data_IF_029283380901
#
_entry.id   IF_029283380901
#
_cell.length_a   1.000
_cell.length_b   1.000
_cell.length_c   1.000
_cell.angle_alpha   90.00
_cell.angle_beta   90.00
_cell.angle_gamma   90.00
#
_symmetry.space_group_name_H-M   'P 1'
#
loop_
_entity.id
_entity.type
_entity.pdbx_description
1 polymer ?
#
# COMPACT_ATOMS: atom_id res chain seq x y z
N UNK A 1 -44.73 48.91 -64.85
CA UNK A 1 -43.97 48.93 -63.45
C UNK A 1 -43.76 48.10 -62.73
N UNK A 2 -42.62 48.13 -62.37
CA UNK A 2 -41.69 46.84 -61.63
C UNK A 2 -41.98 46.12 -60.97
N UNK A 3 -41.96 44.00 -61.14
CA UNK A 3 -41.56 43.32 -60.32
C UNK A 3 -40.67 43.14 -59.30
N UNK A 4 -40.33 43.32 -58.04
CA UNK A 4 -39.06 43.15 -57.28
C UNK A 4 -39.05 41.93 -56.79
N UNK A 5 -38.19 40.95 -57.16
CA UNK A 5 -37.57 39.71 -56.35
C UNK A 5 -37.15 39.83 -55.31
N UNK A 6 -37.84 39.13 -53.98
CA UNK A 6 -36.85 39.18 -52.44
C UNK A 6 -36.01 37.95 -53.23
N UNK A 7 -34.40 38.33 -52.63
CA UNK A 7 -33.81 37.46 -52.42
C UNK A 7 -33.47 36.76 -51.61
N UNK A 8 -33.83 35.68 -50.69
CA UNK A 8 -33.46 35.03 -50.01
C UNK A 8 -32.29 34.81 -49.86
N UNK A 9 -31.55 35.60 -48.62
CA UNK A 9 -30.09 34.94 -47.98
C UNK A 9 -30.31 33.72 -46.88
N UNK A 10 -29.80 32.66 -47.20
CA UNK A 10 -29.33 31.71 -46.54
C UNK A 10 -28.37 31.60 -45.75
N UNK A 11 -28.01 31.77 -44.74
CA UNK A 11 -26.79 32.28 -43.60
C UNK A 11 -26.54 30.84 -43.51
N UNK A 12 -24.91 30.21 -43.85
CA UNK A 12 -24.91 28.94 -43.10
C UNK A 12 -24.41 29.43 -42.02
N UNK A 13 -24.91 28.71 -41.13
CA UNK A 13 -23.98 28.81 -39.86
C UNK A 13 -22.41 27.88 -39.57
N UNK A 14 -21.68 28.33 -39.64
CA UNK A 14 -20.66 27.49 -39.42
C UNK A 14 -20.28 27.03 -37.67
N UNK A 15 -20.86 25.72 -37.40
CA UNK A 15 -20.09 25.63 -36.39
C UNK A 15 -18.80 25.25 -35.79
N UNK A 16 -18.25 26.10 -35.31
CA UNK A 16 -16.78 26.11 -34.65
C UNK A 16 -17.36 24.86 -33.78
N UNK A 17 -16.71 23.43 -34.17
CA UNK A 17 -16.55 22.47 -32.76
C UNK A 17 -15.18 22.91 -32.38
N UNK A 18 -14.70 23.82 -31.17
CA UNK A 18 -13.44 24.06 -30.80
C UNK A 18 -13.31 22.71 -29.91
N UNK A 19 -11.86 22.51 -31.11
CA UNK A 19 -11.38 21.14 -30.03
C UNK A 19 -10.78 21.47 -29.03
N UNK A 20 -10.80 20.68 -28.23
CA UNK A 20 -10.45 20.72 -26.44
C UNK A 20 -8.85 21.01 -26.44
N UNK A 21 -7.84 21.51 -25.67
CA UNK A 21 -7.12 21.98 -26.21
C UNK A 21 -6.26 20.61 -26.06
N UNK A 22 -5.09 19.89 -26.57
CA UNK A 22 -4.41 19.38 -26.26
C UNK A 22 -4.09 19.11 -24.60
N UNK A 23 -4.44 18.29 -23.64
CA UNK A 23 -4.00 17.77 -22.48
C UNK A 23 -2.24 17.68 -22.76
N UNK A 24 -1.29 18.19 -22.38
CA UNK A 24 -0.26 18.40 -22.37
C UNK A 24 0.52 16.65 -21.52
N UNK A 25 0.80 15.97 -22.47
CA UNK A 25 0.93 13.91 -21.72
C UNK A 25 2.85 14.65 -21.86
N UNK A 26 2.90 13.67 -20.00
CA UNK A 26 4.20 13.56 -19.92
C UNK A 26 5.20 12.86 -21.24
N UNK A 27 6.29 13.10 -21.33
CA UNK A 27 7.05 12.15 -22.43
C UNK A 27 7.84 11.56 -21.45
N UNK A 28 9.25 10.52 -21.83
CA UNK A 28 10.30 10.26 -21.65
C UNK A 28 11.18 11.45 -21.10
N UNK A 29 11.40 12.16 -21.66
CA UNK A 29 12.28 13.44 -21.40
C UNK A 29 12.02 14.17 -20.11
N UNK A 30 10.86 13.80 -19.52
CA UNK A 30 10.20 14.45 -18.56
C UNK A 30 10.59 13.31 -17.12
N UNK A 31 10.88 12.15 -17.40
CA UNK A 31 10.78 11.33 -16.67
C UNK A 31 11.92 11.92 -15.24
N UNK A 32 13.01 12.55 -15.33
CA UNK A 32 13.76 13.14 -14.28
C UNK A 32 13.00 14.42 -13.89
N UNK A 33 12.07 15.04 -14.38
CA UNK A 33 12.01 16.22 -14.08
C UNK A 33 10.24 16.44 -13.23
N UNK A 34 9.74 15.06 -13.13
CA UNK A 34 8.12 15.14 -12.81
C UNK A 34 8.76 14.28 -10.98
N UNK A 35 8.04 15.18 -10.19
CA UNK A 35 7.90 14.45 -9.10
C UNK A 35 6.87 13.35 -9.19
N UNK A 36 7.94 12.08 -8.12
CA UNK A 36 7.02 11.05 -8.51
C UNK A 36 7.54 10.50 -6.47
N UNK A 37 6.38 9.72 -6.40
CA UNK A 37 6.52 8.87 -4.89
C UNK A 37 6.91 7.64 -5.23
N UNK A 38 7.21 6.84 -4.68
CA UNK A 38 7.66 5.32 -4.40
C UNK A 38 7.19 5.11 -2.84
N UNK A 39 5.78 4.41 -3.19
CA UNK A 39 5.08 4.14 -2.02
C UNK A 39 5.05 3.40 -1.40
N UNK A 40 6.11 2.33 -1.78
CA UNK A 40 6.61 0.71 -1.34
C UNK A 40 7.56 0.42 -1.79
N UNK A 41 8.70 0.81 -1.25
CA UNK A 41 10.15 -0.05 -0.88
C UNK A 41 10.28 -0.59 -0.07
N UNK A 42 11.42 -1.69 0.00
CA UNK A 42 12.27 -2.03 1.58
C UNK A 42 12.94 -1.86 0.82
N UNK A 43 13.87 -1.01 1.51
CA UNK A 43 15.21 -0.53 2.22
C UNK A 43 15.90 -1.18 3.35
N UNK A 44 15.88 -2.72 2.91
CA UNK A 44 16.69 -3.50 3.89
C UNK A 44 17.42 -3.77 3.89
N UNK A 45 18.66 -2.56 2.98
CA UNK A 45 20.49 -2.73 3.10
C UNK A 45 20.68 -0.97 3.10
N UNK A 46 21.78 -1.28 4.10
CA UNK A 46 22.65 0.11 4.92
C UNK A 46 23.51 0.45 3.46
N UNK A 47 22.62 0.87 2.36
CA UNK A 47 23.40 0.90 1.21
C UNK A 47 22.96 3.08 0.64
N UNK A 48 24.03 3.57 0.37
CA UNK A 48 23.41 5.27 -0.08
C UNK A 48 22.86 4.96 -2.04
N UNK A 49 22.62 3.82 -2.11
CA UNK A 49 22.30 3.47 -3.81
C UNK A 49 20.49 4.03 -3.79
N UNK A 50 19.48 3.68 -3.03
CA UNK A 50 18.63 3.95 -3.32
C UNK A 50 18.43 5.60 -2.64
N UNK A 51 19.01 6.37 -2.02
CA UNK A 51 18.81 7.82 -2.14
C UNK A 51 19.67 8.20 -3.21
N UNK A 52 20.55 8.17 -3.88
CA UNK A 52 21.18 8.35 -5.21
C UNK A 52 20.10 8.13 -6.13
N UNK A 53 19.36 6.95 -6.73
CA UNK A 53 18.42 6.58 -7.77
C UNK A 53 17.71 7.76 -7.41
N UNK A 54 16.66 7.91 -6.11
CA UNK A 54 15.63 8.67 -6.03
C UNK A 54 16.30 10.22 -6.34
N UNK A 55 17.43 10.72 -5.98
CA UNK A 55 17.50 12.11 -6.23
C UNK A 55 17.92 12.39 -7.78
N UNK A 56 18.28 11.18 -8.58
CA UNK A 56 18.62 11.41 -10.14
C UNK A 56 17.41 11.23 -10.55
N UNK A 57 16.48 10.47 -10.28
CA UNK A 57 15.17 10.32 -10.84
C UNK A 57 14.09 11.01 -10.70
N UNK A 58 14.34 11.73 -9.84
CA UNK A 58 13.00 13.05 -9.12
C UNK A 58 11.72 11.74 -8.27
N UNK A 59 12.48 11.24 -7.55
CA UNK A 59 11.83 10.07 -6.80
C UNK A 59 12.25 10.84 -5.10
N UNK A 60 11.30 10.94 -4.70
CA UNK A 60 10.49 10.87 -3.25
C UNK A 60 10.63 8.89 -2.74
N UNK A 61 10.92 8.39 -1.86
CA UNK A 61 10.92 6.94 -1.32
C UNK A 61 10.07 6.85 -0.19
N UNK A 62 9.23 5.92 0.04
CA UNK A 62 7.90 5.06 1.42
C UNK A 62 8.93 4.07 1.56
N UNK A 63 10.18 3.74 2.36
CA UNK A 63 10.81 2.06 2.75
C UNK A 63 9.64 2.03 3.98
N UNK A 64 9.11 0.61 3.73
CA UNK A 64 8.45 0.35 4.93
C UNK A 64 8.76 -1.13 5.65
N UNK A 65 8.92 -0.66 6.96
CA UNK A 65 9.33 -1.99 7.79
C UNK A 65 8.59 -3.17 8.08
N UNK A 66 8.74 -4.22 7.67
CA UNK A 66 7.89 -5.42 7.70
C UNK A 66 8.70 -6.41 9.03
N UNK A 67 7.27 -7.14 9.67
CA UNK A 67 7.40 -8.25 10.35
C UNK A 67 7.83 -9.32 9.33
N UNK A 68 8.86 -9.94 8.89
CA UNK A 68 8.85 -11.17 7.98
C UNK A 68 10.66 -11.62 8.01
N UNK A 69 10.26 -13.09 8.21
CA UNK A 69 11.80 -14.05 8.83
C UNK A 69 12.47 -13.88 7.71
N UNK A 70 12.89 -13.68 6.22
CA UNK A 70 13.38 -14.03 5.21
C UNK A 70 14.14 -11.90 5.39
N UNK A 71 13.59 -10.89 5.79
CA UNK A 71 14.10 -9.80 6.09
C UNK A 71 15.12 -9.64 7.04
N UNK A 72 15.83 -8.88 7.35
CA UNK A 72 16.90 -8.13 8.09
C UNK A 72 15.66 -7.99 9.51
N UNK A 73 16.14 -8.64 10.80
CA UNK A 73 15.37 -8.10 12.24
C UNK A 73 14.71 -6.94 12.08
N UNK A 74 13.71 -6.82 12.77
CA UNK A 74 12.98 -5.47 12.76
C UNK A 74 13.57 -3.79 13.38
N UNK A 75 14.73 -4.69 14.32
CA UNK A 75 15.27 -3.46 14.71
C UNK A 75 16.88 -2.71 14.04
N UNK A 76 17.27 -3.36 13.17
CA UNK A 76 18.15 -3.24 12.00
C UNK A 76 17.49 -2.93 10.72
N UNK A 77 16.15 -3.03 10.63
CA UNK A 77 15.47 -2.46 9.18
C UNK A 77 15.18 -0.93 9.59
N UNK A 78 14.98 -0.74 11.13
CA UNK A 78 14.61 0.52 11.90
C UNK A 78 15.58 1.06 11.86
N UNK A 79 17.02 0.75 12.26
CA UNK A 79 18.54 1.21 11.86
C UNK A 79 18.64 2.13 10.73
N UNK A 80 18.43 0.98 9.63
CA UNK A 80 18.59 1.39 8.21
C UNK A 80 17.70 2.59 7.89
N UNK A 81 16.59 2.59 8.41
CA UNK A 81 16.01 3.39 7.64
C UNK A 81 15.76 4.85 8.24
N UNK A 82 16.16 4.65 9.92
CA UNK A 82 16.37 6.15 10.37
C UNK A 82 17.86 6.70 9.70
N UNK A 83 18.80 5.63 9.33
CA UNK A 83 20.32 6.79 8.59
C UNK A 83 19.92 6.70 7.28
N UNK A 84 19.00 6.51 6.83
CA UNK A 84 18.70 6.89 5.21
C UNK A 84 17.79 8.24 5.31
N UNK A 85 17.04 8.47 6.16
CA UNK A 85 15.46 9.60 6.63
C UNK A 85 16.90 10.55 7.08
N UNK A 86 17.74 10.52 7.97
CA UNK A 86 18.71 11.15 9.04
C UNK A 86 20.04 11.80 7.37
N UNK A 87 19.57 10.91 6.26
CA UNK A 87 21.09 11.41 5.26
C UNK A 87 20.20 12.34 4.18
N UNK A 88 19.10 11.92 3.97
CA UNK A 88 18.39 12.85 3.27
C UNK A 88 16.56 12.57 3.37
N UNK A 89 15.85 13.69 4.32
CA UNK A 89 14.47 13.59 4.85
C UNK A 89 13.68 14.10 3.96
N UNK A 90 14.45 14.65 2.85
CA UNK A 90 13.23 15.39 1.45
C UNK A 90 13.05 14.27 0.32
N UNK A 91 14.13 12.97 0.50
CA UNK A 91 13.83 12.26 -0.65
C UNK A 91 13.17 10.59 -0.01
N UNK A 92 13.67 10.76 1.04
CA UNK A 92 13.40 9.39 2.32
C UNK A 92 12.66 8.93 3.07
N UNK A 93 11.48 8.83 3.01
CA UNK A 93 10.41 8.58 4.36
C UNK A 93 10.22 7.18 4.36
N UNK A 94 9.55 7.01 5.70
CA UNK A 94 9.93 5.52 6.25
C UNK A 94 8.22 4.73 7.23
N UNK A 95 8.07 3.75 7.05
CA UNK A 95 6.60 3.41 7.62
C UNK A 95 7.40 2.61 9.41
N UNK A 96 7.45 2.63 10.50
CA UNK A 96 7.65 1.58 11.15
C UNK A 96 6.55 0.74 11.38
N UNK A 97 6.81 -0.53 12.46
CA UNK A 97 6.30 -1.47 12.44
C UNK A 97 6.16 -1.76 13.59
N UNK A 98 5.67 -2.86 14.55
CA UNK A 98 5.67 -3.97 15.69
C UNK A 98 5.78 -5.37 15.28
N UNK A 99 6.56 -6.42 16.24
CA UNK A 99 6.08 -7.23 15.93
C UNK A 99 5.23 -7.96 16.93
N UNK A 100 5.02 -9.23 15.89
CA UNK A 100 3.60 -9.82 16.51
C UNK A 100 4.20 -10.87 17.77
N UNK A 101 5.22 -10.97 18.25
CA UNK A 101 6.31 -11.57 18.86
C UNK A 101 5.63 -11.65 20.43
N UNK A 102 4.72 -12.37 20.97
CA UNK A 102 4.47 -12.69 22.08
C UNK A 102 2.96 -11.79 22.31
N UNK A 103 2.41 -11.78 20.91
CA UNK A 103 1.07 -11.38 20.56
C UNK A 103 -0.29 -11.63 22.36
N UNK A 104 -1.00 -11.24 22.62
CA UNK A 104 -1.70 -11.48 23.43
C UNK A 104 -1.46 -11.78 24.85
N UNK A 105 0.36 -11.72 24.97
CA UNK A 105 0.53 -11.45 26.57
C UNK A 105 0.18 -10.08 27.23
N UNK A 106 0.16 -9.91 28.62
CA UNK A 106 -0.09 -8.67 28.96
C UNK A 106 1.03 -6.99 28.83
N UNK A 107 2.49 -7.81 27.93
CA UNK A 107 3.27 -6.81 28.26
C UNK A 107 3.22 -6.16 26.33
N UNK A 108 2.65 -7.45 25.59
CA UNK A 108 3.03 -6.71 23.92
C UNK A 108 2.55 -5.58 23.65
N UNK A 109 0.90 -4.94 23.92
CA UNK A 109 0.43 -3.34 23.52
C UNK A 109 1.56 -2.58 24.01
N UNK A 110 1.56 -2.70 25.18
CA UNK A 110 2.76 -1.77 25.29
C UNK A 110 4.04 -1.52 25.50
N UNK A 111 4.65 -2.52 24.24
CA UNK A 111 6.15 -3.18 23.95
C UNK A 111 5.66 -2.29 22.45
N UNK A 112 4.37 -2.81 21.92
CA UNK A 112 4.36 -2.37 20.28
C UNK A 112 4.13 -0.95 20.84
N UNK A 113 3.23 -0.22 21.02
CA UNK A 113 3.29 1.05 21.21
C UNK A 113 4.81 1.66 21.69
N UNK A 114 5.38 1.19 22.56
CA UNK A 114 6.63 1.82 22.72
C UNK A 114 8.15 1.70 21.29
N UNK A 115 7.82 0.69 20.00
CA UNK A 115 8.32 0.11 19.18
C UNK A 115 7.92 1.13 17.80
N UNK A 116 6.45 1.36 18.07
CA UNK A 116 5.24 2.60 16.97
C UNK A 116 5.97 4.25 17.62
N UNK A 117 6.42 4.50 19.09
CA UNK A 117 6.33 5.75 19.38
C UNK A 117 8.33 5.85 18.75
N UNK A 118 8.67 4.54 19.10
CA UNK A 118 10.24 5.03 18.34
C UNK A 118 10.69 5.37 17.49
N UNK A 119 9.48 5.07 16.49
CA UNK A 119 9.28 5.15 15.28
C UNK A 119 8.99 6.36 14.76
N UNK A 120 8.00 6.92 15.25
CA UNK A 120 7.31 8.86 15.39
C UNK A 120 8.82 9.20 15.61
N UNK A 121 9.50 9.09 16.86
CA UNK A 121 10.44 10.21 17.37
C UNK A 121 11.79 10.25 16.71
N UNK A 122 11.64 9.55 15.37
CA UNK A 122 12.94 9.55 14.20
C UNK A 122 12.01 9.81 12.72
N UNK A 123 10.63 9.80 12.78
CA UNK A 123 10.17 10.87 11.61
C UNK A 123 9.16 9.86 10.61
N UNK A 124 9.01 8.53 11.45
CA UNK A 124 8.10 7.61 10.48
C UNK A 124 6.67 8.49 10.26
N UNK A 125 6.30 8.21 8.74
CA UNK A 125 5.37 8.96 8.68
C UNK A 125 3.74 8.13 8.73
N UNK A 126 4.06 6.63 8.56
CA UNK A 126 3.31 5.82 8.49
C UNK A 126 3.67 4.56 9.96
N UNK A 127 2.77 4.14 9.92
CA UNK A 127 2.68 2.47 10.49
C UNK A 127 2.26 0.97 9.32
N UNK A 128 3.11 0.23 9.46
CA UNK A 128 2.99 -1.16 8.35
C UNK A 128 2.78 -2.69 9.36
N UNK A 129 1.87 -3.11 8.45
CA UNK A 129 1.45 -4.50 9.11
C UNK A 129 1.93 -5.67 8.25
N UNK A 130 2.05 -6.53 8.47
CA UNK A 130 2.33 -7.26 7.07
C UNK A 130 1.59 -8.85 7.10
N UNK A 131 1.34 -9.58 6.24
CA UNK A 131 0.57 -10.47 5.76
C UNK A 131 0.20 -11.76 6.74
N UNK A 132 1.23 -11.39 8.01
CA UNK A 132 1.61 -12.34 9.10
C UNK A 132 0.73 -12.38 9.73
N UNK A 133 -0.37 -10.88 10.06
CA UNK A 133 -1.33 -11.08 10.49
C UNK A 133 -2.50 -11.96 9.57
N UNK A 134 -3.10 -12.61 10.00
CA UNK A 134 -4.07 -13.28 8.99
C UNK A 134 -3.84 -14.29 8.26
N UNK A 135 -2.60 -14.61 7.78
CA UNK A 135 -1.93 -15.94 7.60
C UNK A 135 -1.12 -16.69 7.75
N UNK A 136 -0.79 -16.33 8.91
CA UNK A 136 0.94 -17.19 10.14
C UNK A 136 0.27 -16.61 11.19
N UNK A 137 0.15 -15.62 12.08
CA UNK A 137 0.18 -15.59 13.25
C UNK A 137 -1.11 -16.11 13.71
N UNK A 138 -0.88 -17.10 15.16
CA UNK A 138 -1.12 -17.69 15.77
C UNK A 138 -1.34 -17.28 17.51
N UNK A 139 -2.46 -17.41 18.04
CA UNK A 139 -1.98 -16.90 19.58
C UNK A 139 -1.67 -18.60 20.66
N UNK A 140 -1.54 -17.84 21.57
CA UNK A 140 -1.18 -19.24 22.85
C UNK A 140 -2.14 -20.07 22.64
N UNK A 141 -3.19 -20.12 22.25
CA UNK A 141 -3.87 -21.34 21.82
C UNK A 141 -4.39 -21.60 20.64
N UNK A 142 -3.04 -21.34 20.24
CA UNK A 142 -2.91 -22.16 18.17
C UNK A 142 -4.10 -21.12 17.42
N UNK A 143 -4.83 -20.37 18.14
CA UNK A 143 -5.57 -20.26 17.46
C UNK A 143 -5.09 -18.96 16.22
N UNK A 144 -5.84 -18.87 14.78
CA UNK A 144 -5.25 -17.23 13.86
C UNK A 144 -5.59 -16.55 14.25
N UNK A 145 -4.90 -15.24 14.10
CA UNK A 145 -4.83 -14.07 14.57
C UNK A 145 -5.16 -13.26 13.04
N UNK A 146 -6.47 -12.82 13.18
CA UNK A 146 -6.69 -11.44 12.13
C UNK A 146 -6.79 -10.51 12.54
N UNK A 147 -6.37 -9.45 11.51
CA UNK A 147 -5.88 -7.89 11.48
C UNK A 147 -7.52 -7.10 12.56
N UNK A 148 -8.76 -8.28 12.43
CA UNK A 148 -9.80 -7.71 13.05
C UNK A 148 -10.31 -7.89 14.87
N UNK A 149 -9.15 -9.30 15.10
CA UNK A 149 -8.76 -8.91 16.62
C UNK A 149 -9.16 -8.07 17.26
N UNK A 150 -9.70 -8.04 18.55
CA UNK A 150 -9.75 -6.52 19.38
C UNK A 150 -8.80 -6.63 20.25
N UNK A 151 -7.75 -7.52 20.27
CA UNK A 151 -6.60 -7.16 21.16
C UNK A 151 -5.82 -5.90 20.52
N UNK A 152 -6.13 -5.64 19.14
CA UNK A 152 -5.20 -4.76 18.13
C UNK A 152 -5.99 -3.35 18.70
N UNK A 153 -7.18 -3.54 19.05
CA UNK A 153 -7.62 -1.97 19.32
C UNK A 153 -6.99 -0.47 19.46
N UNK A 154 -5.98 -1.37 21.06
CA UNK A 154 -5.48 -0.02 21.74
C UNK A 154 -4.16 0.30 20.85
N UNK A 155 -3.39 -0.18 20.33
CA UNK A 155 -2.11 -0.55 19.27
C UNK A 155 -3.21 0.63 18.21
N UNK A 156 -3.97 0.50 17.85
CA UNK A 156 -4.80 1.29 16.70
C UNK A 156 -5.21 2.59 16.95
N UNK A 157 -6.21 2.36 17.99
CA UNK A 157 -6.44 4.01 18.68
C UNK A 157 -5.27 4.44 18.78
N UNK A 158 -3.94 4.24 19.55
CA UNK A 158 -2.64 4.86 19.44
C UNK A 158 -2.03 5.48 18.35
N UNK A 159 -1.94 4.61 17.20
CA UNK A 159 -1.71 5.07 15.93
C UNK A 159 -2.54 5.76 15.48
N UNK A 160 -4.20 5.85 15.48
CA UNK A 160 -5.10 6.85 15.07
C UNK A 160 -4.77 8.29 16.21
N UNK A 161 -4.41 8.11 17.08
CA UNK A 161 -3.99 9.78 17.69
C UNK A 161 -2.84 10.44 17.74
N UNK A 162 -2.04 9.21 17.00
CA UNK A 162 -0.55 10.24 15.69
C UNK A 162 -1.44 10.89 14.89
N UNK A 163 -2.32 10.45 13.74
CA UNK A 163 -2.91 11.49 12.70
C UNK A 163 -2.30 10.75 11.70
N UNK A 164 -1.36 9.34 11.83
CA UNK A 164 -0.69 9.17 10.78
C UNK A 164 -1.25 7.85 9.84
N UNK A 165 -1.22 7.18 8.73
CA UNK A 165 -1.64 5.91 8.23
C UNK A 165 -1.21 4.92 8.53
N UNK A 166 -1.99 3.71 8.75
CA UNK A 166 -1.48 2.35 9.00
C UNK A 166 -1.60 1.92 7.64
N UNK A 167 -0.76 1.29 7.16
CA UNK A 167 -0.65 0.52 5.71
C UNK A 167 -0.66 -1.19 6.06
N UNK A 168 -1.12 -1.79 5.28
CA UNK A 168 -1.65 -2.83 5.71
C UNK A 168 -1.65 -3.74 4.66
N UNK A 169 -0.45 -5.10 4.63
CA UNK A 169 -1.17 -6.31 4.03
C UNK A 169 -1.50 -7.09 4.18
N UNK A 170 -2.60 -7.78 3.78
CA UNK A 170 -4.04 -8.46 4.39
C UNK A 170 -3.89 -9.69 3.46
N UNK A 171 -2.82 -10.25 2.34
CA UNK A 171 -2.90 -11.31 1.31
C UNK A 171 -2.34 -11.15 0.55
N UNK A 172 -1.99 -12.31 -0.57
CA UNK A 172 -1.85 -12.44 -1.87
C UNK A 172 -2.44 -11.47 -2.76
N UNK A 173 -2.12 -11.06 -4.19
CA UNK A 173 -3.40 -11.24 -5.30
C UNK A 173 -4.20 -12.04 -5.17
N UNK A 174 -5.36 -11.68 -5.82
CA UNK A 174 -6.45 -12.53 -5.86
C UNK A 174 -6.21 -13.97 -6.73
N UNK A 175 -5.80 -13.43 -7.61
CA UNK A 175 -4.92 -14.38 -8.81
C UNK A 175 -4.47 -15.98 -7.76
N UNK A 176 -4.19 -15.74 -6.88
CA UNK A 176 -3.54 -16.71 -5.57
C UNK A 176 -4.45 -17.75 -5.12
N UNK A 177 -5.81 -17.39 -5.39
CA UNK A 177 -7.24 -18.17 -5.21
C UNK A 177 -7.76 -18.33 -6.40
N UNK A 178 -7.39 -18.25 -7.55
CA UNK A 178 -8.14 -18.38 -8.64
C UNK A 178 -7.60 -19.78 -9.68
N UNK A 179 -8.02 -20.69 -10.25
CA UNK A 179 -7.68 -21.70 -11.03
C UNK A 179 -6.97 -20.73 -11.91
N UNK A 180 -5.78 -21.36 -12.77
CA UNK A 180 -4.17 -21.38 -13.52
C UNK A 180 -4.78 -20.69 -14.69
N UNK A 181 -6.16 -20.70 -15.12
CA UNK A 181 -7.07 -20.21 -16.20
C UNK A 181 -7.70 -19.43 -16.02
N UNK A 182 -8.20 -18.56 -14.69
CA UNK A 182 -8.49 -17.56 -14.77
C UNK A 182 -8.01 -16.49 -14.26
N UNK A 183 -6.81 -16.76 -13.84
CA UNK A 183 -5.82 -15.73 -13.75
C UNK A 183 -5.62 -14.24 -14.20
N UNK A 184 -5.56 -13.59 -14.32
CA UNK A 184 -5.58 -12.24 -15.12
C UNK A 184 -4.29 -11.45 -15.80
N UNK A 185 -3.25 -11.85 -15.66
CA UNK A 185 -1.67 -11.89 -15.77
C UNK A 185 -0.92 -12.86 -16.05
N UNK A 186 -0.23 -12.62 -16.84
CA UNK A 186 0.75 -13.75 -17.19
C UNK A 186 2.01 -14.35 -16.22
N UNK A 187 2.42 -13.09 -15.83
CA UNK A 187 3.65 -13.57 -14.67
C UNK A 187 3.27 -14.19 -12.86
N UNK A 188 1.62 -13.98 -12.61
CA UNK A 188 0.86 -14.55 -11.75
C UNK A 188 0.73 -16.19 -11.81
N UNK A 189 0.57 -16.39 -13.25
CA UNK A 189 -0.20 -17.79 -13.27
C UNK A 189 1.47 -18.63 -13.58
N UNK A 190 2.36 -18.32 -14.12
CA UNK A 190 4.21 -18.61 -14.32
C UNK A 190 4.33 -18.66 -12.62
N UNK A 191 4.31 -18.04 -11.91
CA UNK A 191 4.98 -17.39 -10.53
C UNK A 191 4.44 -18.60 -9.64
N UNK A 192 2.88 -19.01 -9.81
CA UNK A 192 2.01 -19.56 -9.20
C UNK A 192 2.19 -21.17 -9.60
N UNK A 193 2.30 -21.19 -10.64
CA UNK A 193 2.52 -22.38 -11.38
C UNK A 193 4.20 -23.13 -11.18
N UNK A 194 4.93 -22.56 -10.19
CA UNK A 194 6.56 -22.93 -10.44
C UNK A 194 6.59 -22.77 -8.81
N UNK A 195 5.47 -22.18 -7.94
CA UNK A 195 5.40 -21.81 -6.19
C UNK A 195 4.03 -22.46 -5.69
N UNK A 196 3.85 -23.80 -5.97
CA UNK A 196 2.53 -24.41 -5.44
C UNK A 196 2.19 -24.01 -3.88
N UNK A 197 3.49 -23.95 -2.98
CA UNK A 197 2.97 -23.63 -1.38
C UNK A 197 2.56 -21.92 -1.58
N UNK A 198 3.18 -20.95 -2.58
CA UNK A 198 2.29 -20.00 -2.37
C UNK A 198 0.97 -19.70 -2.84
N UNK A 199 0.53 -21.11 -3.67
CA UNK A 199 -0.92 -20.76 -4.86
C UNK A 199 -1.87 -21.19 -3.84
N UNK A 200 -2.85 -20.16 -3.19
CA UNK A 200 -3.91 -20.57 -2.04
C UNK A 200 -4.74 -21.69 -2.77
N UNK A 201 -5.33 -21.95 -4.10
CA UNK A 201 -5.90 -22.55 -4.48
C UNK A 201 -6.27 -24.08 -4.30
N UNK A 202 -4.66 -24.37 -4.41
CA UNK A 202 -4.31 -26.01 -3.59
C UNK A 202 -4.07 -25.74 -2.11
N UNK A 203 -4.42 -24.64 -1.81
CA UNK A 203 -4.18 -24.67 0.12
C UNK A 203 -5.60 -24.42 0.93
N UNK A 204 -7.17 -25.12 0.34
CA UNK A 204 -8.18 -24.69 0.97
C UNK A 204 -8.14 -24.91 2.60
N UNK A 205 -7.51 -25.22 3.42
CA UNK A 205 -7.02 -24.96 4.92
C UNK A 205 -6.51 -23.60 5.14
N UNK A 206 -6.12 -22.50 4.06
CA UNK A 206 -5.66 -21.15 4.30
C UNK A 206 -6.74 -20.58 4.24
N UNK A 207 -7.12 -19.41 4.93
CA UNK A 207 -8.08 -18.56 4.64
C UNK A 207 -8.74 -18.42 3.30
N UNK A 208 -9.83 -17.80 2.98
CA UNK A 208 -10.28 -17.43 1.48
C UNK A 208 -9.99 -15.99 1.58
N UNK A 209 -9.81 -15.31 0.55
CA UNK A 209 -9.39 -14.18 0.01
C UNK A 209 -10.72 -13.35 0.62
N UNK A 210 -12.16 -14.15 0.33
CA UNK A 210 -13.46 -13.57 0.61
C UNK A 210 -13.25 -13.24 2.05
N UNK A 211 -12.75 -13.80 2.87
CA UNK A 211 -13.01 -14.27 4.40
C UNK A 211 -11.62 -13.04 4.84
N UNK A 212 -10.51 -12.82 4.12
CA UNK A 212 -9.43 -11.78 4.03
C UNK A 212 -9.93 -10.58 3.93
N UNK A 213 -10.54 -10.52 2.85
CA UNK A 213 -11.24 -8.94 2.64
C UNK A 213 -12.54 -8.12 3.73
N UNK A 214 -13.16 -9.92 3.91
CA UNK A 214 -14.21 -9.74 4.96
C UNK A 214 -13.56 -8.89 6.62
N UNK A 215 -12.34 -9.23 6.87
CA UNK A 215 -11.56 -9.05 7.79
C UNK A 215 -10.92 -7.90 7.54
N UNK A 216 -10.88 -7.47 6.71
CA UNK A 216 -10.41 -5.98 6.26
C UNK A 216 -11.35 -4.89 6.47
N UNK A 217 -12.50 -5.18 5.78
CA UNK A 217 -13.55 -4.57 6.07
C UNK A 217 -14.18 -4.32 7.26
N UNK A 218 -14.59 -5.43 8.32
CA UNK A 218 -14.92 -5.21 9.98
C UNK A 218 -13.40 -4.27 10.72
N UNK A 219 -12.22 -4.18 10.26
CA UNK A 219 -11.54 -3.43 10.79
C UNK A 219 -11.26 -2.02 10.42
N UNK A 220 -11.76 -2.07 9.42
CA UNK A 220 -11.92 -0.42 8.65
C UNK A 220 -13.09 0.17 9.24
N UNK A 221 -14.39 -0.40 9.35
CA UNK A 221 -15.32 -0.04 9.99
C UNK A 221 -15.48 0.04 10.90
N UNK A 222 -14.59 -0.67 12.12
CA UNK A 222 -14.53 -0.18 13.31
C UNK A 222 -13.58 0.51 14.10
N UNK A 223 -12.44 1.40 13.05
CA UNK A 223 -11.14 2.27 13.36
C UNK A 223 -11.94 3.44 12.27
N UNK A 224 -12.83 4.13 11.94
CA UNK A 224 -13.07 4.95 10.85
C UNK A 224 -12.25 6.25 11.04
N UNK A 225 -11.77 7.02 12.17
CA UNK A 225 -11.01 7.78 11.92
C UNK A 225 -9.10 7.56 11.73
N UNK A 226 -8.82 6.23 11.89
CA UNK A 226 -7.68 5.60 11.01
C UNK A 226 -7.84 5.64 9.65
N UNK A 227 -6.94 6.59 9.49
CA UNK A 227 -6.31 6.31 7.84
C UNK A 227 -5.75 4.96 7.24
N UNK A 228 -6.18 4.38 6.56
CA UNK A 228 -5.98 3.10 5.91
C UNK A 228 -5.33 2.91 4.67
N UNK A 229 -4.52 2.40 4.21
CA UNK A 229 -3.89 1.57 2.78
C UNK A 229 -3.63 0.54 2.65
N UNK A 230 -4.32 -0.23 1.87
CA UNK A 230 -3.92 -1.36 1.34
C UNK A 230 -2.98 -1.90 0.70
N UNK A 231 -1.80 -2.74 0.84
CA UNK A 231 -0.56 -3.03 0.53
C UNK A 231 -0.41 -4.61 0.22
N UNK A 232 0.41 -5.02 -1.02
CA UNK A 232 0.08 -4.34 -2.60
C UNK A 232 -1.11 -3.88 -2.70
N UNK A 233 -1.29 -2.70 -3.82
CA UNK A 233 -2.69 -2.62 -4.19
C UNK A 233 -3.72 -3.63 -4.69
N UNK A 234 -4.16 -4.40 -4.04
CA UNK A 234 -5.06 -5.36 -4.25
C UNK A 234 -6.35 -4.30 -4.80
N UNK A 235 -7.02 -4.21 -5.74
CA UNK A 235 -8.02 -3.72 -6.30
C UNK A 235 -9.09 -3.28 -5.11
N UNK A 236 -9.69 -2.36 -5.29
CA UNK A 236 -10.66 -1.38 -5.39
C UNK A 236 -10.85 -2.09 -3.34
N UNK A 237 -11.25 -0.66 -2.79
CA UNK A 237 -12.10 -0.02 -2.15
C UNK A 237 -12.26 0.75 -2.44
N UNK A 238 -13.19 1.00 -3.67
CA UNK A 238 -13.98 2.32 -3.53
C UNK A 238 -15.84 1.78 -3.05
N UNK A 239 -16.21 2.20 -2.10
CA UNK A 239 -18.03 2.05 -2.21
C UNK A 239 -18.17 3.70 -2.75
N UNK A 240 -19.01 3.89 -2.89
CA UNK A 240 -19.90 4.80 -3.38
C UNK A 240 -20.27 6.18 -2.48
#
# INVERSE_FOLDING_TARGET
MRLIPALFAATAAIALIGAAPAVDTYGEADFVRVAKLDAHVHANRDSSDFLAIARKDGFELLSINVDYPDFPPLAQQAAIAYKMHDADPRHFHFATTFSMDGFGTKGWTAQAQRAVDAGFARGAVAVKVWKNIGMIAKDSAGKRVFLDDTRFDPIMAHIQARGVPLIAHQGEPKNCWLPLDQMTTDNDRTYFSEHPEYYMFKHPEEPSYERLMAVRDRFVARHPKLAFDGAPRTGRAQPS
#
